data_IF_981555357821
#
_entry.id   IF_981555357821
#
_cell.length_a   1.000
_cell.length_b   1.000
_cell.length_c   1.000
_cell.angle_alpha   90.00
_cell.angle_beta   90.00
_cell.angle_gamma   90.00
#
_symmetry.space_group_name_H-M   'P 1'
#
loop_
_entity.id
_entity.type
_entity.pdbx_description
1 polymer ?
#
# COMPACT_ATOMS: atom_id res chain seq x y z
N UNK A 1 29.40 -18.51 13.80
CA UNK A 1 29.99 -17.40 13.11
C UNK A 1 29.40 -16.76 11.90
N UNK A 2 28.29 -15.95 12.31
CA UNK A 2 27.57 -15.78 11.10
C UNK A 2 27.51 -14.32 10.78
N UNK A 3 28.40 -13.63 9.72
CA UNK A 3 28.59 -11.91 9.85
C UNK A 3 27.29 -11.08 8.59
N UNK A 4 26.56 -11.25 9.71
CA UNK A 4 24.89 -10.54 9.13
C UNK A 4 25.37 -8.88 8.29
N UNK A 5 26.00 -8.78 7.33
CA UNK A 5 26.71 -7.77 6.45
C UNK A 5 25.27 -6.81 6.50
N UNK A 6 25.27 -6.17 7.46
CA UNK A 6 24.31 -4.41 7.33
C UNK A 6 24.52 -3.71 6.05
N UNK A 7 23.45 -4.34 5.02
CA UNK A 7 23.76 -2.67 4.11
C UNK A 7 22.77 -1.50 4.22
N UNK A 8 23.99 -0.79 4.38
CA UNK A 8 23.33 0.64 5.24
C UNK A 8 23.36 1.75 4.38
N UNK A 9 22.08 2.86 3.93
CA UNK A 9 21.99 3.85 3.59
C UNK A 9 23.17 4.50 3.76
N UNK A 10 23.52 5.78 2.31
CA UNK A 10 23.90 6.77 3.25
C UNK A 10 23.27 7.98 3.40
N UNK A 11 23.00 7.94 4.66
CA UNK A 11 22.47 9.28 4.98
C UNK A 11 23.09 10.72 4.84
N UNK A 12 22.74 11.80 4.01
CA UNK A 12 23.48 12.83 4.08
C UNK A 12 22.92 13.81 4.82
N UNK A 13 23.56 14.38 5.85
CA UNK A 13 23.12 15.26 6.91
C UNK A 13 23.69 16.83 6.46
N UNK A 14 22.48 17.66 6.18
CA UNK A 14 22.42 19.00 6.84
C UNK A 14 21.23 19.52 7.18
N UNK A 15 21.34 20.50 8.04
CA UNK A 15 19.78 21.04 8.77
C UNK A 15 19.72 22.51 7.73
N UNK A 16 18.40 22.58 8.02
CA UNK A 16 18.37 24.14 8.30
C UNK A 16 16.75 24.41 8.68
N UNK A 17 16.33 24.84 9.99
CA UNK A 17 14.91 25.15 10.09
C UNK A 17 13.85 25.90 9.18
N UNK A 18 12.99 25.42 9.36
CA UNK A 18 11.82 26.63 8.30
C UNK A 18 10.37 26.05 8.78
N UNK A 19 9.90 26.29 9.55
CA UNK A 19 8.77 25.99 9.66
C UNK A 19 7.30 25.98 8.92
N UNK A 20 7.18 25.04 9.24
CA UNK A 20 6.35 24.51 7.72
C UNK A 20 5.13 23.59 8.29
N UNK A 21 4.11 23.82 8.47
CA UNK A 21 2.85 23.22 8.80
C UNK A 21 2.76 21.47 8.62
N UNK A 22 2.80 21.00 9.60
CA UNK A 22 2.37 19.56 10.05
C UNK A 22 1.23 19.05 9.23
N UNK A 23 0.74 19.17 8.07
CA UNK A 23 -0.41 18.57 7.71
C UNK A 23 0.02 17.01 6.70
N UNK A 24 -0.51 15.85 7.64
CA UNK A 24 -0.60 14.65 7.56
C UNK A 24 -0.37 14.14 6.19
N UNK A 25 1.15 13.97 5.67
CA UNK A 25 0.60 13.68 4.02
C UNK A 25 0.58 11.89 3.66
N UNK A 26 -0.34 11.68 4.87
CA UNK A 26 -0.75 9.98 4.92
C UNK A 26 -1.91 9.40 4.33
N UNK A 27 -2.44 10.60 3.97
CA UNK A 27 -4.08 10.86 3.23
C UNK A 27 -3.95 11.28 1.58
N UNK A 28 -3.26 11.15 1.11
CA UNK A 28 -3.19 11.94 -0.29
C UNK A 28 -2.32 11.15 -1.33
N UNK A 29 -2.14 9.59 -1.10
CA UNK A 29 -0.60 8.63 -1.28
C UNK A 29 -1.67 7.59 -2.21
N UNK A 30 -3.00 7.45 -1.67
CA UNK A 30 -3.74 6.29 -2.09
C UNK A 30 -4.24 5.56 -3.25
N UNK A 31 -4.17 7.03 -4.40
CA UNK A 31 -5.31 6.45 -5.35
C UNK A 31 -4.55 7.39 -6.47
N UNK A 32 -3.47 7.62 -6.86
CA UNK A 32 -2.80 8.75 -7.80
C UNK A 32 -3.26 8.18 -9.32
N UNK A 33 -2.85 7.14 -9.82
CA UNK A 33 -2.61 6.25 -11.31
C UNK A 33 -3.53 4.87 -11.29
N UNK A 34 -4.92 5.73 -12.13
CA UNK A 34 -5.72 4.73 -12.22
C UNK A 34 -5.83 3.70 -11.92
N UNK A 35 -6.07 3.66 -10.52
CA UNK A 35 -6.33 2.43 -9.99
C UNK A 35 -5.20 1.17 -9.35
N UNK A 36 -4.20 2.08 -9.52
CA UNK A 36 -3.30 1.51 -8.97
C UNK A 36 -2.51 1.80 -7.94
N UNK A 37 -1.89 1.50 -6.73
CA UNK A 37 -1.70 2.09 -5.52
C UNK A 37 -0.24 1.85 -4.48
N UNK A 38 0.73 2.41 -4.18
CA UNK A 38 1.62 1.74 -4.18
C UNK A 38 1.34 0.68 -3.02
N UNK A 39 2.63 -0.29 -2.87
CA UNK A 39 3.15 -1.76 -2.34
C UNK A 39 3.65 -1.35 -0.73
N UNK A 40 3.78 -1.42 0.15
CA UNK A 40 4.27 -1.30 1.58
C UNK A 40 4.83 -2.79 1.70
N UNK A 41 4.55 -3.81 1.40
CA UNK A 41 4.88 -5.39 2.20
C UNK A 41 4.92 -5.93 0.71
N UNK A 42 6.22 -7.08 1.16
CA UNK A 42 6.26 -8.01 0.51
C UNK A 42 5.09 -8.84 -0.15
N UNK A 43 4.12 -9.02 0.71
CA UNK A 43 3.01 -9.95 0.32
C UNK A 43 2.13 -9.23 -0.42
N UNK A 44 1.77 -8.04 -0.59
CA UNK A 44 0.84 -7.07 -1.52
C UNK A 44 1.76 -7.26 -2.58
N UNK A 45 2.98 -7.89 -3.24
CA UNK A 45 3.73 -8.13 -4.51
C UNK A 45 3.14 -9.03 -4.90
N UNK A 46 1.76 -8.84 -5.49
CA UNK A 46 1.59 -10.89 -6.64
C UNK A 46 0.37 -10.04 -7.59
N UNK A 47 0.55 -10.94 -8.61
CA UNK A 47 -0.35 -10.60 -9.99
C UNK A 47 0.36 -9.18 -10.87
N UNK A 48 -0.27 -8.55 -11.34
CA UNK A 48 -0.10 -7.52 -11.68
C UNK A 48 0.13 -6.23 -11.09
N UNK A 49 1.91 -5.87 -11.62
CA UNK A 49 2.43 -4.74 -11.21
C UNK A 49 3.26 -3.63 -11.55
N UNK A 50 3.57 -2.08 -11.71
CA UNK A 50 4.26 -1.94 -12.74
C UNK A 50 5.52 -1.01 -11.55
N UNK A 51 6.63 -0.95 -11.82
CA UNK A 51 7.81 -0.47 -11.56
C UNK A 51 7.69 1.36 -11.83
N UNK A 52 7.88 2.00 -10.66
CA UNK A 52 7.60 3.35 -10.86
C UNK A 52 8.61 3.91 -10.62
N UNK A 53 9.76 5.25 -11.33
CA UNK A 53 10.98 5.59 -10.87
C UNK A 53 10.07 7.29 -10.95
N UNK A 54 10.41 8.35 -10.02
CA UNK A 54 10.72 9.58 -10.19
C UNK A 54 8.97 9.58 -9.72
N UNK A 55 8.14 10.08 -10.84
CA UNK A 55 6.46 10.59 -11.00
C UNK A 55 5.95 10.39 -12.06
N UNK A 56 4.88 9.23 -12.15
CA UNK A 56 4.07 8.86 -13.17
C UNK A 56 4.89 8.43 -14.42
N UNK A 57 6.26 8.04 -14.48
CA UNK A 57 7.28 7.22 -15.62
C UNK A 57 7.41 5.67 -14.76
N UNK A 58 6.50 4.66 -15.95
CA UNK A 58 6.99 3.44 -15.48
C UNK A 58 8.02 2.80 -16.26
N UNK A 59 8.55 1.52 -15.63
CA UNK A 59 9.18 0.62 -16.28
C UNK A 59 8.73 0.31 -17.75
N UNK A 60 8.74 0.08 -18.62
CA UNK A 60 8.74 0.05 -20.05
C UNK A 60 9.61 -1.56 -20.80
N UNK A 61 8.28 -2.43 -21.38
CA UNK A 61 9.44 -3.34 -21.74
C UNK A 61 9.32 -3.76 -23.54
N UNK A 62 10.51 -4.11 -23.72
CA UNK A 62 10.45 -3.85 -25.52
C UNK A 62 10.56 -5.30 -26.31
N UNK A 63 9.99 -5.18 -27.41
CA UNK A 63 10.53 -6.65 -27.72
C UNK A 63 11.41 -7.43 -28.30
N UNK A 64 12.79 -6.34 -27.75
CA UNK A 64 13.85 -6.48 -27.96
C UNK A 64 14.76 -7.57 -26.71
N UNK A 65 13.66 -7.37 -25.59
CA UNK A 65 13.65 -8.15 -24.52
C UNK A 65 14.70 -7.00 -23.62
N UNK A 66 14.83 -5.81 -23.88
CA UNK A 66 15.16 -4.47 -23.18
C UNK A 66 14.17 -3.79 -21.77
N UNK A 67 14.72 -3.51 -21.02
CA UNK A 67 13.25 -2.06 -20.63
C UNK A 67 14.25 -0.69 -20.58
N UNK A 68 13.26 0.23 -20.75
CA UNK A 68 13.83 1.33 -20.50
C UNK A 68 12.42 2.34 -19.92
N UNK A 69 12.88 3.21 -19.10
CA UNK A 69 11.71 4.42 -18.71
C UNK A 69 10.54 4.68 -19.76
N UNK A 70 9.47 4.90 -19.44
CA UNK A 70 8.37 5.18 -20.01
C UNK A 70 8.45 6.65 -20.24
N UNK A 71 7.72 6.99 -21.00
CA UNK A 71 7.60 8.82 -20.71
C UNK A 71 6.00 8.91 -19.85
N UNK A 72 6.25 10.54 -18.96
CA UNK A 72 5.08 10.71 -17.88
C UNK A 72 3.83 10.27 -18.40
N UNK A 73 2.87 10.06 -17.64
CA UNK A 73 1.46 9.59 -17.65
C UNK A 73 1.01 10.68 -17.19
N UNK A 74 0.17 11.31 -17.70
CA UNK A 74 -1.11 12.25 -17.18
C UNK A 74 -1.66 11.82 -15.76
N UNK A 75 -2.05 13.24 -14.91
CA UNK A 75 -2.35 12.78 -13.23
C UNK A 75 -3.97 11.71 -13.46
N UNK A 76 -4.06 10.35 -12.99
CA UNK A 76 -4.74 9.57 -12.82
C UNK A 76 -4.67 8.24 -13.66
N UNK A 77 -3.67 8.71 -14.90
CA UNK A 77 -3.53 7.61 -16.06
C UNK A 77 -2.80 6.14 -14.90
N UNK A 78 -2.89 5.16 -15.35
CA UNK A 78 -2.43 4.22 -15.03
C UNK A 78 -1.50 3.34 -16.10
N UNK A 79 -0.63 2.84 -15.57
CA UNK A 79 0.67 2.35 -16.74
C UNK A 79 -0.07 1.49 -18.11
N UNK A 80 0.49 2.21 -19.06
CA UNK A 80 0.14 1.10 -20.13
C UNK A 80 0.65 0.06 -19.97
N UNK A 81 0.13 -1.26 -20.81
CA UNK A 81 0.10 -2.56 -21.40
C UNK A 81 1.32 -2.70 -21.15
N UNK A 82 2.14 -2.38 -21.77
CA UNK A 82 3.46 -2.63 -21.93
C UNK A 82 4.79 -2.34 -20.69
N UNK A 83 3.83 -1.74 -19.85
CA UNK A 83 4.32 -0.61 -18.57
C UNK A 83 3.88 -1.91 -17.61
N UNK A 84 3.09 -2.60 -17.73
CA UNK A 84 2.44 -3.95 -16.43
C UNK A 84 3.26 -5.05 -16.49
N UNK A 85 3.71 -5.50 -15.41
CA UNK A 85 4.49 -6.90 -15.03
C UNK A 85 3.19 -7.49 -14.35
N UNK A 86 3.98 -8.80 -14.44
CA UNK A 86 3.26 -10.07 -13.08
C UNK A 86 4.32 -10.39 -12.23
N UNK A 87 3.97 -10.22 -10.86
CA UNK A 87 4.98 -10.43 -9.94
C UNK A 87 4.61 -11.86 -9.45
N UNK A 88 5.60 -12.60 -8.93
CA UNK A 88 5.50 -13.67 -8.25
C UNK A 88 6.12 -13.61 -6.84
N UNK A 89 5.80 -14.15 -5.75
CA UNK A 89 6.58 -14.32 -4.69
C UNK A 89 7.37 -15.44 -5.18
N UNK A 90 8.30 -15.87 -5.01
CA UNK A 90 9.72 -16.95 -4.57
C UNK A 90 9.52 -17.47 -3.26
N UNK A 91 9.99 -16.43 -2.38
CA UNK A 91 10.20 -16.24 -1.24
C UNK A 91 9.52 -16.11 0.05
N UNK A 92 9.64 -15.73 0.93
CA UNK A 92 9.49 -14.58 2.06
C UNK A 92 10.37 -13.64 1.89
N UNK A 93 11.31 -13.69 1.42
CA UNK A 93 12.05 -12.09 0.81
C UNK A 93 12.43 -11.61 -0.14
N UNK A 94 12.15 -12.53 -1.37
CA UNK A 94 12.27 -12.52 -3.04
C UNK A 94 10.76 -12.61 -3.70
N UNK A 95 10.96 -11.85 -4.92
CA UNK A 95 9.90 -12.01 -6.04
C UNK A 95 10.49 -12.52 -6.94
N UNK A 96 9.63 -12.63 -8.37
CA UNK A 96 10.06 -13.03 -9.36
C UNK A 96 9.24 -11.84 -10.39
N UNK A 97 9.87 -11.19 -11.24
CA UNK A 97 8.95 -10.09 -11.97
C UNK A 97 8.78 -10.68 -13.64
N UNK A 98 7.91 -10.59 -14.41
CA UNK A 98 7.50 -11.45 -16.13
C UNK A 98 7.28 -10.06 -16.85
N UNK A 99 7.31 -9.83 -17.81
CA UNK A 99 6.62 -8.87 -18.69
C UNK A 99 5.84 -9.62 -19.47
N UNK A 100 4.81 -8.51 -19.83
CA UNK A 100 3.98 -8.65 -20.80
C UNK A 100 4.42 -9.65 -22.30
N UNK A 101 5.42 -9.47 -22.38
CA UNK A 101 6.20 -10.55 -23.57
C UNK A 101 6.05 -12.26 -22.79
N UNK A 102 6.16 -12.54 -21.61
CA UNK A 102 6.20 -13.68 -21.10
C UNK A 102 7.39 -14.37 -20.65
N UNK A 103 8.56 -13.21 -20.27
CA UNK A 103 9.73 -13.55 -20.25
C UNK A 103 9.84 -12.81 -18.65
N UNK A 104 11.14 -13.17 -17.83
CA UNK A 104 11.33 -13.17 -17.17
C UNK A 104 12.25 -12.20 -16.79
N UNK A 105 12.09 -10.97 -15.95
CA UNK A 105 13.01 -9.82 -15.11
C UNK A 105 14.81 -10.46 -14.69
N UNK A 106 15.65 -10.16 -15.50
CA UNK A 106 17.05 -10.68 -14.75
C UNK A 106 18.09 -9.48 -15.31
N UNK A 107 18.68 -9.58 -13.93
CA UNK A 107 20.63 -8.78 -14.46
C UNK A 107 21.24 -9.63 -15.16
N UNK A 108 22.08 -9.20 -16.36
CA UNK A 108 23.00 -10.09 -17.37
C UNK A 108 24.25 -9.53 -16.52
N UNK A 109 25.06 -10.33 -17.50
CA UNK A 109 26.17 -10.21 -16.78
C UNK A 109 27.44 -8.05 -16.92
N UNK A 110 26.28 -7.81 -17.90
CA UNK A 110 26.91 -5.87 -17.70
C UNK A 110 26.07 -5.37 -16.98
N UNK A 111 25.06 -6.06 -16.41
CA UNK A 111 24.22 -5.17 -15.24
C UNK A 111 22.99 -4.52 -15.50
N UNK A 112 22.84 -4.51 -17.12
CA UNK A 112 21.39 -4.62 -17.66
C UNK A 112 20.25 -5.40 -17.16
N UNK A 113 19.33 -4.77 -16.92
CA UNK A 113 17.97 -5.45 -16.54
C UNK A 113 17.61 -5.97 -18.13
N UNK A 114 17.69 -7.46 -18.30
CA UNK A 114 16.41 -7.83 -19.60
C UNK A 114 15.66 -8.93 -19.44
N UNK A 115 14.74 -9.05 -20.27
CA UNK A 115 13.44 -9.79 -19.83
C UNK A 115 13.56 -10.83 -20.86
N UNK A 116 14.41 -12.19 -20.75
CA UNK A 116 14.75 -12.83 -21.79
C UNK A 116 14.53 -14.46 -20.96
N UNK A 117 14.05 -14.87 -19.70
CA UNK A 117 13.83 -15.99 -19.44
C UNK A 117 13.03 -16.64 -19.60
N UNK A 118 12.78 -18.01 -19.90
CA UNK A 118 11.45 -18.44 -19.51
C UNK A 118 11.03 -19.06 -18.23
N UNK A 119 11.81 -18.87 -17.13
CA UNK A 119 11.57 -19.63 -16.27
C UNK A 119 12.84 -19.03 -15.26
N UNK A 120 12.56 -18.80 -13.64
CA UNK A 120 12.57 -18.04 -12.54
C UNK A 120 14.04 -18.81 -12.29
N UNK A 121 15.21 -18.67 -12.82
CA UNK A 121 16.34 -19.36 -11.50
C UNK A 121 16.98 -18.07 -10.78
N UNK A 122 18.22 -18.51 -10.23
CA UNK A 122 18.75 -16.99 -9.96
C UNK A 122 18.71 -15.78 -9.63
N UNK A 123 19.32 -15.87 -11.04
CA UNK A 123 19.63 -14.61 -11.66
C UNK A 123 17.90 -13.70 -11.98
N UNK A 124 17.01 -14.30 -11.69
CA UNK A 124 15.92 -13.30 -12.05
C UNK A 124 14.73 -13.32 -10.87
N UNK A 125 15.77 -13.47 -9.57
CA UNK A 125 14.99 -12.76 -8.74
C UNK A 125 15.76 -12.20 -7.83
N UNK A 126 14.53 -10.93 -7.31
CA UNK A 126 14.48 -9.90 -6.81
C UNK A 126 14.01 -9.82 -5.52
N UNK A 127 15.07 -8.91 -4.29
CA UNK A 127 14.81 -8.84 -3.51
C UNK A 127 14.61 -7.52 -2.57
N UNK A 128 13.06 -6.84 -2.75
CA UNK A 128 12.58 -5.63 -2.30
C UNK A 128 12.98 -5.26 -0.94
N UNK A 129 13.47 -4.23 -0.89
CA UNK A 129 14.33 -4.38 0.43
C UNK A 129 13.20 -2.27 0.63
N UNK A 130 12.53 -2.52 1.99
CA UNK A 130 11.50 -0.91 2.53
C UNK A 130 12.80 -0.52 3.50
N UNK A 131 12.60 0.69 3.59
CA UNK A 131 13.38 1.16 4.80
C UNK A 131 13.20 2.91 4.81
N UNK A 132 12.66 3.56 5.45
CA UNK A 132 12.15 4.43 5.73
C UNK A 132 10.67 5.13 4.89
N UNK A 133 9.85 4.32 4.55
CA UNK A 133 8.76 4.31 3.81
C UNK A 133 9.50 4.53 2.48
N UNK A 134 10.89 4.05 2.24
CA UNK A 134 11.21 3.86 0.89
C UNK A 134 11.39 2.72 0.08
N UNK A 135 11.15 2.33 -0.93
CA UNK A 135 11.11 0.73 -1.34
C UNK A 135 12.41 0.52 -2.76
N UNK A 136 13.46 -0.12 -2.85
CA UNK A 136 14.51 -0.24 -3.83
C UNK A 136 14.63 -2.13 -4.25
N UNK A 137 14.65 -2.34 -5.39
CA UNK A 137 14.84 -3.83 -5.71
C UNK A 137 16.18 -4.37 -5.76
N UNK A 138 16.49 -5.32 -4.71
CA UNK A 138 18.01 -5.50 -4.88
C UNK A 138 17.98 -6.75 -6.03
N UNK A 139 18.58 -6.95 -6.93
CA UNK A 139 19.34 -7.58 -8.02
C UNK A 139 20.16 -9.33 -7.54
N UNK A 140 20.03 -10.06 -7.83
CA UNK A 140 21.11 -10.99 -7.85
C UNK A 140 22.63 -10.57 -7.29
N UNK A 141 22.79 -9.66 -9.10
CA UNK A 141 24.43 -9.10 -8.40
C UNK A 141 24.78 -8.33 -7.20
N UNK A 142 23.78 -7.69 -6.31
CA UNK A 142 24.03 -7.47 -5.01
C UNK A 142 23.95 -5.80 -5.23
N UNK A 143 23.54 -5.36 -6.77
CA UNK A 143 22.89 -3.85 -7.21
C UNK A 143 21.64 -3.61 -7.03
N UNK A 144 21.20 -2.19 -6.75
CA UNK A 144 19.94 -1.80 -6.74
C UNK A 144 19.43 -1.70 -8.38
N UNK A 145 18.16 -1.78 -8.36
CA UNK A 145 17.90 -1.26 -9.95
C UNK A 145 17.38 0.22 -9.88
N UNK A 146 18.11 0.65 -11.48
CA UNK A 146 17.81 2.12 -11.15
C UNK A 146 17.51 2.16 -12.75
N UNK A 147 17.52 3.51 -13.32
CA UNK A 147 17.91 4.04 -14.56
C UNK A 147 18.29 4.68 -15.13
N UNK A 148 19.47 4.22 -16.11
CA UNK A 148 20.48 5.33 -16.82
C UNK A 148 20.48 6.70 -17.16
N UNK A 149 20.94 7.10 -16.91
CA UNK A 149 20.48 9.02 -17.20
C UNK A 149 21.05 9.36 -18.53
N UNK A 150 21.68 8.53 -19.29
CA UNK A 150 21.97 8.77 -20.72
C UNK A 150 20.95 8.10 -21.58
N UNK A 151 20.39 6.77 -21.75
CA UNK A 151 19.42 6.51 -22.62
C UNK A 151 18.23 5.69 -21.59
N UNK A 152 17.76 6.87 -20.75
CA UNK A 152 16.82 5.78 -20.27
C UNK A 152 16.38 3.99 -19.53
N UNK A 153 17.82 3.46 -20.32
CA UNK A 153 17.92 1.90 -20.08
C UNK A 153 17.35 1.63 -18.77
N UNK A 154 17.44 0.49 -18.29
CA UNK A 154 16.80 0.03 -16.91
C UNK A 154 18.24 -0.67 -16.52
N UNK A 155 18.69 -0.55 -15.36
CA UNK A 155 20.63 -1.67 -14.77
C UNK A 155 20.22 -1.57 -13.40
N UNK A 156 20.90 -2.11 -12.89
CA UNK A 156 21.38 -2.83 -11.96
C UNK A 156 23.31 -3.10 -10.94
N UNK A 157 23.37 -1.29 -11.18
CA UNK A 157 24.95 -1.20 -10.59
C UNK A 157 25.30 -0.45 -9.57
N UNK A 158 24.52 0.43 -8.88
CA UNK A 158 24.83 0.89 -7.50
C UNK A 158 24.43 -0.29 -6.39
N UNK A 159 25.14 -0.42 -5.48
CA UNK A 159 25.26 -0.85 -4.37
C UNK A 159 25.07 -0.39 -2.82
N UNK A 160 24.38 0.42 -2.98
CA UNK A 160 23.66 1.25 -2.13
C UNK A 160 22.75 2.27 -2.47
N UNK A 161 21.74 2.19 -1.87
CA UNK A 161 20.47 2.98 -2.95
C UNK A 161 20.44 4.20 -2.30
N UNK A 162 20.83 5.27 -3.65
CA UNK A 162 20.61 6.46 -2.89
C UNK A 162 18.83 6.82 -4.19
N UNK A 163 18.95 7.92 -3.97
CA UNK A 163 17.79 8.95 -4.78
C UNK A 163 17.54 8.30 -6.34
N UNK A 164 18.46 7.81 -6.76
CA UNK A 164 18.18 6.82 -8.39
C UNK A 164 17.51 5.75 -7.81
N UNK A 165 18.20 4.70 -6.99
CA UNK A 165 17.31 3.51 -6.95
C UNK A 165 15.77 3.46 -5.95
N UNK A 166 15.12 4.55 -5.68
CA UNK A 166 14.20 4.74 -4.69
C UNK A 166 13.29 4.67 -6.25
N UNK A 167 12.32 3.21 -5.73
CA UNK A 167 10.96 3.15 -6.62
C UNK A 167 9.86 3.69 -5.85
N UNK A 168 8.76 3.28 -7.07
CA UNK A 168 7.10 3.14 -6.71
C UNK A 168 6.90 1.59 -7.45
N UNK A 169 6.54 0.28 -6.52
CA UNK A 169 6.18 -0.90 -6.82
C UNK A 169 4.30 -0.53 -6.69
N UNK A 170 3.66 -0.23 -8.20
CA UNK A 170 2.22 -0.12 -8.09
C UNK A 170 1.35 -1.20 -8.00
N UNK A 171 0.73 -1.41 -7.79
CA UNK A 171 -0.42 -2.59 -7.75
C UNK A 171 -2.01 -2.31 -8.20
N UNK A 172 -2.89 -3.23 -8.81
CA UNK A 172 -4.15 -2.95 -9.04
C UNK A 172 -5.13 -4.02 -8.02
N UNK A 173 -4.42 -5.05 -7.56
CA UNK A 173 -5.02 -6.34 -6.61
C UNK A 173 -5.81 -5.67 -5.52
N UNK A 174 -7.05 -5.30 -5.36
CA UNK A 174 -8.00 -4.51 -4.02
C UNK A 174 -7.37 -5.55 -2.92
N UNK A 175 -7.29 -4.08 -2.19
CA UNK A 175 -6.65 -4.41 -0.68
C UNK A 175 -7.62 -5.23 -0.17
N UNK A 176 -7.88 -6.01 0.70
CA UNK A 176 -8.75 -6.47 1.86
C UNK A 176 -8.41 -5.27 3.00
N UNK A 177 -9.38 -4.33 3.02
CA UNK A 177 -9.37 -3.22 4.02
C UNK A 177 -8.62 -3.88 5.32
N UNK A 178 -7.98 -3.56 5.69
CA UNK A 178 -7.00 -3.70 6.92
C UNK A 178 -7.96 -3.50 7.83
N UNK A 179 -8.02 -4.61 8.29
CA UNK A 179 -8.95 -4.81 9.67
C UNK A 179 -8.43 -4.00 10.99
N UNK A 180 -7.47 -3.20 11.07
CA UNK A 180 -6.99 -2.25 11.74
C UNK A 180 -7.75 -1.16 11.60
N UNK A 181 -8.72 -0.93 12.60
CA UNK A 181 -9.39 -0.45 13.77
C UNK A 181 -9.87 1.14 12.55
N UNK A 182 -10.61 0.75 12.01
CA UNK A 182 -11.88 1.25 11.66
C UNK A 182 -13.32 0.85 12.92
N UNK A 183 -13.13 1.64 13.65
CA UNK A 183 -14.28 1.72 14.55
C UNK A 183 -15.53 1.49 13.92
N UNK A 184 -16.54 0.90 14.09
CA UNK A 184 -17.71 0.43 13.36
C UNK A 184 -18.15 1.88 13.32
N UNK A 185 -18.97 2.30 12.03
CA UNK A 185 -19.69 3.49 11.98
C UNK A 185 -20.15 4.10 13.39
N UNK A 186 -20.98 3.37 13.44
CA UNK A 186 -22.05 3.47 14.88
C UNK A 186 -21.30 3.69 16.27
N UNK A 187 -20.25 3.83 16.36
CA UNK A 187 -18.99 4.09 17.19
C UNK A 187 -18.24 4.85 17.29
N UNK A 188 -17.91 5.83 16.07
CA UNK A 188 -17.85 6.64 15.83
C UNK A 188 -18.41 8.32 15.96
N UNK A 189 -18.05 9.10 16.85
CA UNK A 189 -17.97 10.45 17.35
C UNK A 189 -18.08 10.26 18.90
N UNK A 190 -18.98 10.87 19.76
CA UNK A 190 -19.31 11.32 20.98
C UNK A 190 -20.35 10.36 21.57
N UNK A 191 -20.46 9.71 22.50
CA UNK A 191 -21.22 8.89 23.23
C UNK A 191 -23.11 9.25 22.86
N UNK A 192 -23.27 10.54 22.52
CA UNK A 192 -24.48 10.39 22.22
C UNK A 192 -24.83 10.05 20.33
N UNK A 193 -24.24 10.65 19.77
CA UNK A 193 -23.92 9.91 18.14
C UNK A 193 -23.81 9.05 18.42
N UNK A 194 -22.95 7.90 18.99
CA UNK A 194 -23.13 6.33 19.24
C UNK A 194 -24.59 5.95 19.37
N UNK A 195 -24.79 6.36 20.15
CA UNK A 195 -26.53 5.69 20.76
C UNK A 195 -27.60 5.99 19.64
N UNK A 196 -26.90 7.40 19.25
CA UNK A 196 -27.82 7.87 17.75
C UNK A 196 -27.87 7.21 16.44
N UNK A 197 -26.84 6.26 15.96
CA UNK A 197 -26.40 5.73 15.33
C UNK A 197 -26.64 4.11 15.11
N UNK A 198 -26.33 3.82 16.37
CA UNK A 198 -27.17 2.53 16.85
C UNK A 198 -28.49 2.21 17.36
N UNK A 199 -29.46 3.17 17.59
CA UNK A 199 -30.48 3.20 17.78
C UNK A 199 -31.13 3.36 15.95
N UNK A 200 -30.67 4.27 15.14
CA UNK A 200 -31.18 4.25 13.95
C UNK A 200 -30.67 2.45 12.90
N UNK A 201 -29.86 2.15 13.25
CA UNK A 201 -29.81 1.01 12.28
C UNK A 201 -30.52 -0.14 12.81
N UNK A 202 -31.26 0.04 14.29
CA UNK A 202 -32.41 -0.93 14.89
C UNK A 202 -33.62 -0.87 14.99
N UNK A 203 -34.01 0.56 14.67
CA UNK A 203 -35.44 0.73 14.96
C UNK A 203 -36.02 0.53 13.66
N UNK A 204 -37.59 0.44 14.12
CA UNK A 204 -38.36 0.30 12.86
C UNK A 204 -38.85 1.71 12.52
N UNK A 205 -38.71 2.04 11.20
CA UNK A 205 -39.13 3.25 10.41
C UNK A 205 -40.42 3.59 10.39
N UNK A 206 -41.34 3.42 10.85
CA UNK A 206 -43.06 3.05 10.22
C UNK A 206 -43.34 4.66 10.12
N UNK A 207 -42.88 5.63 11.13
CA UNK A 207 -42.99 6.83 11.25
C UNK A 207 -42.36 7.69 11.08
N UNK A 208 -40.95 7.73 10.13
CA UNK A 208 -39.91 8.43 9.89
C UNK A 208 -39.04 9.27 11.61
N UNK A 209 -39.76 8.91 12.22
CA UNK A 209 -39.23 9.71 13.53
C UNK A 209 -38.24 8.44 13.96
N UNK A 210 -36.65 9.24 14.42
CA UNK A 210 -36.15 8.22 15.66
C UNK A 210 -36.72 8.80 16.93
N UNK A 211 -36.59 7.68 17.90
CA UNK A 211 -37.03 7.51 19.29
C UNK A 211 -35.29 7.07 20.19
N UNK A 212 -35.37 7.78 20.80
CA UNK A 212 -34.13 8.24 21.35
C UNK A 212 -34.90 8.14 22.96
N UNK A 213 -33.64 6.85 23.60
CA UNK A 213 -34.32 6.89 25.42
C UNK A 213 -33.69 8.10 25.57
N UNK A 214 -34.84 8.42 27.20
CA UNK A 214 -34.79 9.51 27.97
C UNK A 214 -34.07 9.71 28.74
N UNK A 215 -33.58 8.38 29.35
CA UNK A 215 -32.87 8.13 30.32
C UNK A 215 -31.42 8.85 30.13
N UNK A 216 -30.72 9.00 31.70
CA UNK A 216 -29.33 9.64 31.54
C UNK A 216 -28.62 8.88 30.87
N UNK A 217 -27.66 10.05 30.60
CA UNK A 217 -26.36 9.01 29.62
C UNK A 217 -25.20 8.53 30.61
N UNK A 218 -25.29 8.85 31.89
CA UNK A 218 -24.03 8.60 32.83
C UNK A 218 -23.77 6.69 32.84
N UNK A 219 -24.69 6.01 32.38
CA UNK A 219 -24.47 5.23 32.71
C UNK A 219 -23.60 4.18 30.98
N UNK A 220 -24.24 4.79 30.24
CA UNK A 220 -23.36 4.66 29.24
C UNK A 220 -21.64 5.34 28.84
N UNK A 221 -21.39 6.14 30.17
CA UNK A 221 -19.90 6.66 30.18
C UNK A 221 -19.62 5.65 30.86
N UNK A 222 -20.18 5.36 31.85
CA UNK A 222 -19.69 3.99 32.91
C UNK A 222 -19.33 2.69 31.82
N UNK A 223 -19.86 2.72 30.91
CA UNK A 223 -20.50 1.30 30.43
C UNK A 223 -19.20 1.73 28.98
N UNK A 224 -18.52 2.70 28.81
CA UNK A 224 -17.43 2.79 28.03
C UNK A 224 -16.13 2.74 28.18
N UNK A 225 -15.76 3.19 29.56
CA UNK A 225 -14.58 2.29 30.36
C UNK A 225 -14.42 1.19 30.74
N UNK A 226 -15.88 0.77 31.67
CA UNK A 226 -15.75 -0.74 31.91
C UNK A 226 -15.44 -2.12 30.59
N UNK A 227 -16.47 -1.70 29.35
CA UNK A 227 -16.05 -2.20 28.20
C UNK A 227 -17.18 -3.23 27.69
N UNK A 228 -18.17 -3.11 28.22
CA UNK A 228 -19.75 -3.57 28.94
C UNK A 228 -20.76 -2.32 27.93
N UNK A 229 -20.28 -1.20 27.14
CA UNK A 229 -21.49 0.08 26.51
C UNK A 229 -22.00 -1.28 25.22
N UNK A 230 -22.16 -1.97 24.51
CA UNK A 230 -22.46 -2.62 23.64
C UNK A 230 -23.69 -3.22 24.18
N UNK A 231 -23.63 -4.15 25.27
CA UNK A 231 -24.94 -4.58 26.47
C UNK A 231 -25.89 -3.61 26.88
N UNK A 232 -24.60 -2.14 27.25
CA UNK A 232 -25.88 -1.43 27.91
C UNK A 232 -26.36 -0.87 26.87
N UNK A 233 -26.41 -0.58 25.61
CA UNK A 233 -27.15 -0.03 24.59
C UNK A 233 -28.38 -0.45 24.40
N UNK A 234 -27.77 -1.97 24.39
CA UNK A 234 -29.00 -3.02 24.05
C UNK A 234 -30.17 -3.04 24.61
N UNK A 235 -29.37 -2.86 26.24
CA UNK A 235 -30.62 -2.62 27.42
C UNK A 235 -31.47 -2.02 27.13
N UNK A 236 -30.75 -0.69 26.80
CA UNK A 236 -31.44 0.66 26.55
C UNK A 236 -32.56 0.75 25.34
N UNK A 237 -31.66 -0.02 24.01
CA UNK A 237 -32.91 -0.44 23.32
C UNK A 237 -34.18 -1.43 23.45
N UNK A 238 -33.85 -2.22 24.03
CA UNK A 238 -34.86 -3.40 24.52
C UNK A 238 -36.20 -2.86 25.02
N UNK A 239 -35.67 -1.70 25.94
CA UNK A 239 -37.06 -1.11 26.55
C UNK A 239 -37.85 -0.33 25.63
N UNK A 240 -37.61 0.48 24.68
CA UNK A 240 -37.91 1.69 23.82
C UNK A 240 -39.16 0.87 22.73
N UNK A 241 -39.69 -0.33 22.96
CA UNK A 241 -40.37 -1.34 22.46
C UNK A 241 -40.16 -0.50 20.65
N UNK A 242 -39.47 -0.12 20.61
CA UNK A 242 -39.35 0.28 18.80
C UNK A 242 -37.59 -0.38 17.97
N UNK A 243 -37.36 -1.07 18.66
CA UNK A 243 -36.30 -1.85 18.68
C UNK A 243 -36.61 -3.16 17.13
N UNK A 244 -36.40 -3.66 16.18
CA UNK A 244 -36.69 -4.44 15.39
C UNK A 244 -36.52 -6.00 16.08
N UNK A 245 -35.42 -6.11 16.97
CA UNK A 245 -34.79 -7.53 17.05
C UNK A 245 -35.07 -7.57 18.56
N UNK A 246 -35.57 -6.60 19.45
CA UNK A 246 -36.16 -6.61 20.82
C UNK A 246 -37.53 -6.61 21.09
N UNK A 247 -37.85 -8.30 20.51
CA UNK A 247 -39.35 -8.70 21.31
C UNK A 247 -39.75 -9.08 21.81
#
# INVERSE_FOLDING_TARGET
MSVVTRRVWVMENQEKAGNFHHVTNMQRSRCFSGGWWSVHSIDEITGSVAIEFGTQTYVKALDNGLFTLGAPHDEGDGPNPEEVLTAFKVSDTKIALKSGYGKYLRVDQSNSVTGRSDAVGHMEQWEPVFQGGKLALLGCNGCFMSVAPDDDSVVAEVKTAGAGEVLQLRSPAIREKDKSGEVPVEEQGNLSQVEVNYVRKFQKFQDKKIRLSTRDKGELEKARTEGNLHETLLDRRSKMKADRYCK
#
